data_IF_607019270572
#
_entry.id   IF_607019270572
#
_cell.length_a   1.000
_cell.length_b   1.000
_cell.length_c   1.000
_cell.angle_alpha   90.00
_cell.angle_beta   90.00
_cell.angle_gamma   90.00
#
_symmetry.space_group_name_H-M   'P 1'
#
loop_
_entity.id
_entity.type
_entity.pdbx_description
1 polymer ?
#
# COMPACT_ATOMS: atom_id res chain seq x y z
N UNK A 1 -6.15 -5.57 -21.00
CA UNK A 1 -4.83 -5.95 -20.12
C UNK A 1 -4.51 -6.82 -19.50
N UNK A 2 -3.22 -7.38 -19.20
CA UNK A 2 -3.39 -8.13 -18.14
C UNK A 2 -3.46 -7.86 -16.58
N UNK A 3 -4.62 -9.01 -15.76
CA UNK A 3 -4.41 -7.98 -14.92
C UNK A 3 -2.79 -8.46 -13.93
N UNK A 4 -2.35 -7.55 -12.67
CA UNK A 4 -1.44 -7.90 -11.82
C UNK A 4 -2.02 -8.54 -10.66
N UNK A 5 -0.82 -9.72 -10.80
CA UNK A 5 -0.90 -10.53 -8.98
C UNK A 5 -1.31 -10.24 -8.26
N UNK A 6 -0.14 -9.02 -8.03
CA UNK A 6 0.43 -8.39 -6.86
C UNK A 6 0.39 -7.08 -7.25
N UNK A 7 0.06 -6.29 -5.70
CA UNK A 7 0.86 -5.04 -5.64
C UNK A 7 1.56 -4.64 -4.48
N UNK A 8 2.30 -4.13 -4.37
CA UNK A 8 2.94 -4.17 -3.37
C UNK A 8 3.64 -1.94 -3.05
N UNK A 9 3.54 -1.46 -2.19
CA UNK A 9 3.62 -0.28 -1.79
C UNK A 9 5.06 -0.21 -1.31
N UNK A 10 5.99 0.99 -1.61
CA UNK A 10 7.17 1.06 -1.66
C UNK A 10 7.37 2.36 -1.00
N UNK A 11 7.30 2.84 0.36
CA UNK A 11 7.18 3.51 1.06
C UNK A 11 8.74 4.67 1.21
N UNK A 12 8.74 5.57 1.00
CA UNK A 12 10.26 6.11 1.26
C UNK A 12 9.68 7.89 2.06
N UNK A 13 10.36 8.03 3.59
CA UNK A 13 10.20 8.78 4.06
C UNK A 13 11.34 10.01 3.53
N UNK A 14 11.07 11.26 3.38
CA UNK A 14 12.17 12.07 2.92
C UNK A 14 12.53 13.37 4.26
N UNK A 15 13.11 12.70 5.34
CA UNK A 15 13.19 14.15 6.30
C UNK A 15 14.02 15.16 6.30
N UNK A 16 13.29 16.11 6.94
CA UNK A 16 14.03 17.53 6.34
C UNK A 16 15.48 17.82 6.82
N UNK A 17 15.79 16.93 7.75
CA UNK A 17 17.60 16.92 8.15
C UNK A 17 17.77 15.66 7.33
N UNK A 18 17.84 16.14 5.80
CA UNK A 18 18.34 15.56 4.97
C UNK A 18 18.71 13.80 4.09
N UNK A 19 18.38 13.02 5.17
CA UNK A 19 17.87 11.31 4.78
C UNK A 19 17.07 11.17 4.84
N UNK A 20 17.09 10.48 3.76
CA UNK A 20 15.80 9.36 2.93
C UNK A 20 15.80 8.03 3.34
N UNK A 21 14.64 7.40 3.69
CA UNK A 21 14.89 5.84 4.37
C UNK A 21 13.52 5.18 3.92
N UNK A 22 13.78 4.31 3.73
CA UNK A 22 12.78 3.63 3.38
C UNK A 22 11.80 2.94 4.56
N UNK A 23 10.71 2.87 4.82
CA UNK A 23 10.00 2.94 5.95
C UNK A 23 8.69 2.11 5.80
N UNK A 24 8.67 1.31 4.06
CA UNK A 24 7.49 0.54 3.91
C UNK A 24 7.32 -0.97 5.08
N UNK A 25 8.48 -1.15 5.76
CA UNK A 25 8.03 -2.03 7.04
C UNK A 25 8.86 -1.61 8.37
N UNK A 26 8.50 -0.56 8.40
CA UNK A 26 8.55 0.42 9.93
C UNK A 26 7.39 -0.08 10.73
N UNK A 27 7.73 -0.37 12.14
CA UNK A 27 7.11 -0.68 13.03
C UNK A 27 5.67 0.35 13.18
N UNK A 28 5.94 1.83 12.92
CA UNK A 28 4.79 2.55 13.36
C UNK A 28 4.37 3.01 11.39
N UNK A 29 4.52 2.30 10.55
CA UNK A 29 3.53 2.30 9.28
C UNK A 29 2.44 1.46 9.53
N UNK A 30 1.19 1.86 9.11
CA UNK A 30 -0.10 1.68 8.94
C UNK A 30 -0.57 1.35 7.26
N UNK A 31 -0.80 0.27 6.76
CA UNK A 31 -1.24 0.39 5.80
C UNK A 31 -2.80 -0.54 6.09
N UNK A 32 -4.12 0.21 5.57
CA UNK A 32 -5.34 -0.13 5.83
C UNK A 32 -6.34 -0.07 4.73
N UNK A 33 -6.20 -1.12 4.14
CA UNK A 33 -7.08 -1.67 2.91
C UNK A 33 -8.35 -1.29 3.07
N UNK A 34 -9.46 -0.71 1.88
CA UNK A 34 -10.78 -0.32 2.60
C UNK A 34 -11.20 -1.17 1.23
N UNK A 35 -10.83 -2.05 0.55
CA UNK A 35 -11.22 -2.40 -0.77
C UNK A 35 -11.02 -4.14 -0.49
N UNK A 36 -11.37 -5.27 0.66
CA UNK A 36 -10.84 -6.35 0.44
C UNK A 36 -11.49 -7.53 -0.91
N UNK A 37 -12.43 -6.97 -1.65
CA UNK A 37 -13.07 -7.49 -3.07
C UNK A 37 -12.04 -7.31 -4.15
N UNK A 38 -11.42 -6.31 -4.06
CA UNK A 38 -10.05 -5.84 -5.27
C UNK A 38 -8.60 -6.07 -4.44
N UNK A 39 -8.59 -6.15 -3.39
CA UNK A 39 -7.09 -6.18 -3.14
C UNK A 39 -6.89 -7.25 -1.73
N UNK A 40 -6.41 -8.00 -1.79
CA UNK A 40 -6.04 -8.92 -0.47
C UNK A 40 -4.92 -8.82 0.34
N UNK A 41 -4.60 -8.53 1.64
CA UNK A 41 -3.85 -8.59 2.23
C UNK A 41 -2.65 -9.48 1.91
N UNK A 42 -1.45 -9.35 2.40
CA UNK A 42 -0.79 -10.94 2.01
C UNK A 42 -0.42 -10.74 3.74
N UNK A 43 -0.63 -12.27 4.18
CA UNK A 43 -0.24 -12.70 6.04
C UNK A 43 1.52 -12.15 6.05
N UNK A 44 1.73 -11.29 7.25
CA UNK A 44 2.48 -11.37 7.54
C UNK A 44 3.70 -10.11 6.87
N UNK A 45 3.55 -9.55 5.68
CA UNK A 45 3.87 -8.53 5.11
C UNK A 45 2.66 -7.46 4.35
N UNK A 46 3.47 -6.33 5.64
CA UNK A 46 2.44 -5.08 5.36
C UNK A 46 3.25 -4.21 4.15
N UNK A 47 1.95 -4.27 3.29
CA UNK A 47 1.82 -2.84 1.92
C UNK A 47 2.03 -3.94 1.22
N UNK A 48 1.81 -5.43 0.76
CA UNK A 48 1.68 -6.35 -0.01
C UNK A 48 0.37 -7.02 0.28
N UNK A 49 -0.24 -6.93 -1.40
CA UNK A 49 -1.42 -7.20 -1.48
C UNK A 49 -1.56 -8.08 -2.56
N UNK A 50 -2.29 -8.85 -2.37
CA UNK A 50 -2.63 -10.07 -3.86
C UNK A 50 -3.83 -9.70 -4.79
N UNK A 51 -4.08 -9.47 -5.53
CA UNK A 51 -5.18 -9.20 -6.63
C UNK A 51 -6.63 -10.09 -6.49
N UNK A 52 -7.34 -9.60 -5.85
CA UNK A 52 -8.49 -10.56 -6.16
C UNK A 52 -9.58 -10.14 -6.94
N UNK A 53 -9.78 -9.12 -7.51
CA UNK A 53 -10.60 -9.28 -8.67
C UNK A 53 -10.34 -7.93 -9.17
N UNK A 54 -10.98 -7.48 -10.35
CA UNK A 54 -10.83 -6.50 -10.67
C UNK A 54 -11.93 -5.19 -11.02
N UNK A 55 -11.19 -3.85 -10.83
CA UNK A 55 -12.25 -3.05 -9.99
C UNK A 55 -11.31 -1.27 -9.26
N UNK A 56 -11.69 -0.64 -8.56
CA UNK A 56 -11.10 0.26 -7.90
C UNK A 56 -10.71 0.24 -6.04
N UNK A 57 -9.58 0.44 -5.74
CA UNK A 57 -9.62 0.34 -4.66
C UNK A 57 -8.90 1.36 -3.71
N UNK A 58 -9.08 1.52 -2.33
CA UNK A 58 -8.11 2.86 -1.59
C UNK A 58 -7.23 1.46 -0.77
N UNK A 59 -6.15 2.08 -0.42
CA UNK A 59 -5.44 2.05 0.62
C UNK A 59 -4.70 3.01 1.20
N UNK A 60 -5.15 3.19 2.70
CA UNK A 60 -4.35 4.36 3.24
C UNK A 60 -3.36 4.11 3.89
N UNK A 61 -2.48 4.67 3.60
CA UNK A 61 -0.91 4.78 4.24
C UNK A 61 -0.74 5.58 5.16
N UNK A 62 -0.34 5.27 6.68
CA UNK A 62 -0.14 6.13 7.65
C UNK A 62 1.37 5.53 8.23
N UNK A 63 1.72 7.35 8.53
CA UNK A 63 2.73 7.07 8.61
C UNK A 63 3.09 8.85 9.66
N UNK A 64 3.81 8.18 11.37
CA UNK A 64 4.03 9.35 12.20
C UNK A 64 2.84 10.32 11.97
N UNK A 65 1.69 9.83 12.20
CA UNK A 65 0.23 10.88 11.70
C UNK A 65 0.02 11.60 10.55
N UNK A 66 1.20 11.09 9.85
CA UNK A 66 0.82 11.57 7.95
C UNK A 66 0.17 10.51 7.50
N UNK A 67 -1.28 11.03 6.35
CA UNK A 67 -1.99 10.05 5.90
C UNK A 67 -1.40 10.26 4.79
N UNK A 68 -1.74 9.43 3.64
CA UNK A 68 -1.72 8.87 2.53
C UNK A 68 -2.71 8.41 1.93
N UNK A 69 -3.20 8.55 0.85
CA UNK A 69 -4.44 7.35 0.53
C UNK A 69 -3.63 6.78 -1.31
N UNK A 70 -3.44 6.15 -1.61
CA UNK A 70 -2.94 5.37 -2.83
C UNK A 70 -4.38 4.86 -3.29
N UNK A 71 -5.05 5.32 -4.26
CA UNK A 71 -5.45 4.59 -5.72
C UNK A 71 -5.21 4.06 -6.46
N UNK A 72 -6.14 2.72 -6.38
CA UNK A 72 -6.00 1.85 -7.33
C UNK A 72 -6.90 1.30 -8.44
N UNK A 73 -6.92 1.34 -9.67
CA UNK A 73 -7.30 0.72 -10.10
C UNK A 73 -6.64 -0.48 -11.17
N UNK A 74 -7.85 -1.77 -10.75
CA UNK A 74 -6.85 -2.79 -11.13
C UNK A 74 -7.66 -3.06 -12.32
N UNK A 75 -7.66 -3.49 -13.99
CA UNK A 75 -8.81 -3.62 -15.21
C UNK A 75 -9.06 -4.72 -15.12
N UNK A 76 -9.95 -5.25 -15.81
CA UNK A 76 -10.37 -6.53 -16.72
C UNK A 76 -9.37 -7.04 -17.87
#
# INVERSE_FOLDING_TARGET
TTQPNQIVFVVTANFSNGPSQDVSADPNINYNNQDINVLTEVTNTPGEYNVAGAGNAEVQIVFQSQRFTARITVPN
#
